data_IF_163441205265
#
_entry.id   IF_163441205265
#
_cell.length_a   1.000
_cell.length_b   1.000
_cell.length_c   1.000
_cell.angle_alpha   90.00
_cell.angle_beta   90.00
_cell.angle_gamma   90.00
#
_symmetry.space_group_name_H-M   'P 1'
#
loop_
_entity.id
_entity.type
_entity.pdbx_description
1 polymer ?
#
# COMPACT_ATOMS: atom_id res chain seq x y z
N UNK A 1 0.91 11.19 -7.78
CA UNK A 1 1.90 10.37 -8.67
C UNK A 1 2.05 8.68 -7.71
N UNK A 2 2.46 7.95 -7.99
CA UNK A 2 1.92 6.75 -7.59
C UNK A 2 2.48 5.78 -5.81
N UNK A 3 3.50 7.01 -5.70
CA UNK A 3 4.25 7.06 -4.45
C UNK A 3 3.82 7.36 -3.60
N UNK A 4 3.40 8.49 -3.76
CA UNK A 4 2.30 9.71 -3.24
C UNK A 4 1.52 9.04 -2.25
N UNK A 5 1.28 8.06 -2.93
CA UNK A 5 -0.09 7.08 -2.46
C UNK A 5 -0.13 5.74 -1.67
N UNK A 6 1.61 5.44 -1.42
CA UNK A 6 1.55 4.91 -0.74
C UNK A 6 1.64 3.83 0.67
N UNK A 7 1.54 5.42 1.42
CA UNK A 7 0.97 5.23 3.05
C UNK A 7 -0.51 4.63 3.57
N UNK A 8 -1.71 5.27 1.95
CA UNK A 8 -2.99 5.29 2.10
C UNK A 8 -3.34 4.06 1.55
N UNK A 9 -2.49 3.01 0.94
CA UNK A 9 -2.43 1.66 0.10
C UNK A 9 -1.96 0.65 1.34
N UNK A 10 -0.95 1.36 2.28
CA UNK A 10 -0.40 0.92 3.22
C UNK A 10 -2.15 0.53 4.64
N UNK A 11 -2.44 1.75 4.83
CA UNK A 11 -3.51 2.19 5.73
C UNK A 11 -4.45 1.29 5.44
N UNK A 12 -5.13 1.14 4.08
CA UNK A 12 -6.53 0.52 3.81
C UNK A 12 -6.01 -0.86 3.33
N UNK A 13 -4.72 -0.93 3.43
CA UNK A 13 -4.59 -2.61 3.72
C UNK A 13 -4.43 -3.08 4.94
N UNK A 14 -4.26 -2.55 6.13
CA UNK A 14 -3.75 -3.46 7.34
C UNK A 14 -5.47 -3.02 8.04
N UNK A 15 -6.31 -1.73 7.73
CA UNK A 15 -8.26 -1.92 7.86
C UNK A 15 -8.77 -3.07 7.24
N UNK A 16 -8.70 -3.25 5.95
CA UNK A 16 -9.26 -4.38 5.17
C UNK A 16 -9.24 -5.58 5.82
N UNK A 17 -7.37 -6.07 6.24
CA UNK A 17 -7.18 -7.06 6.62
C UNK A 17 -8.14 -7.36 8.38
N UNK A 18 -7.92 -6.50 8.94
CA UNK A 18 -8.61 -6.41 10.63
C UNK A 18 -9.86 -6.90 10.12
N UNK A 19 -10.47 -5.75 9.12
CA UNK A 19 -12.03 -6.42 9.34
C UNK A 19 -12.38 -7.77 8.92
N UNK A 20 -11.63 -8.27 8.16
CA UNK A 20 -11.60 -9.43 7.26
C UNK A 20 -11.41 -10.45 8.50
N UNK A 21 -10.46 -9.98 9.24
CA UNK A 21 -10.06 -11.14 10.53
C UNK A 21 -11.80 -11.39 11.45
N UNK A 22 -11.90 -10.12 11.72
CA UNK A 22 -13.57 -9.81 12.16
C UNK A 22 -14.44 -10.65 11.88
N UNK A 23 -14.84 -10.56 10.60
CA UNK A 23 -15.46 -11.15 9.66
C UNK A 23 -15.42 -12.89 10.29
N UNK A 24 -14.09 -13.42 9.95
CA UNK A 24 -13.34 -14.55 9.75
C UNK A 24 -13.95 -14.81 11.08
N UNK A 25 -13.75 -14.59 12.38
CA UNK A 25 -14.08 -15.02 13.27
C UNK A 25 -15.76 -14.48 13.78
N UNK A 26 -16.52 -13.94 13.65
CA UNK A 26 -18.01 -14.33 13.44
C UNK A 26 -18.72 -15.36 12.35
N UNK A 27 -18.29 -15.25 11.59
CA UNK A 27 -18.40 -16.54 10.95
C UNK A 27 -18.47 -18.29 11.54
N UNK A 28 -16.56 -17.94 12.20
CA UNK A 28 -16.54 -19.08 12.85
C UNK A 28 -17.31 -19.70 13.81
N UNK A 29 -17.32 -18.55 14.52
CA UNK A 29 -18.25 -18.60 15.95
C UNK A 29 -19.81 -19.13 16.14
N UNK A 30 -20.30 -18.53 15.01
CA UNK A 30 -21.71 -19.17 14.27
C UNK A 30 -22.48 -19.90 13.35
N UNK A 31 -21.24 -20.62 13.36
CA UNK A 31 -20.94 -21.75 12.08
C UNK A 31 -22.69 -22.76 12.01
N UNK A 32 -23.07 -22.98 13.19
CA UNK A 32 -23.84 -24.07 13.93
C UNK A 32 -25.22 -23.22 14.72
N UNK A 33 -25.44 -21.81 14.15
CA UNK A 33 -26.51 -21.67 14.41
C UNK A 33 -27.65 -21.95 13.72
N UNK A 34 -28.66 -22.07 14.92
CA UNK A 34 -30.31 -22.23 14.35
C UNK A 34 -31.18 -20.70 13.97
N UNK A 35 -30.68 -19.67 14.43
CA UNK A 35 -31.58 -18.68 14.68
C UNK A 35 -31.58 -18.33 13.74
N UNK A 36 -32.58 -17.76 12.59
CA UNK A 36 -32.64 -17.04 11.26
C UNK A 36 -31.87 -16.16 11.42
N UNK A 37 -32.24 -14.98 12.53
CA UNK A 37 -31.54 -13.52 12.64
C UNK A 37 -29.70 -14.06 12.17
N UNK A 38 -29.64 -14.35 13.02
CA UNK A 38 -28.12 -14.88 12.67
C UNK A 38 -27.21 -15.55 11.42
N UNK A 39 -28.39 -16.66 10.79
CA UNK A 39 -27.90 -16.68 9.56
C UNK A 39 -27.82 -15.59 8.75
N UNK A 40 -28.94 -14.30 8.72
CA UNK A 40 -28.93 -13.44 8.00
C UNK A 40 -28.23 -12.27 7.92
N UNK A 41 -27.54 -12.38 9.06
CA UNK A 41 -25.68 -11.53 9.64
C UNK A 41 -25.31 -12.10 8.77
N UNK A 42 -24.73 -13.48 8.72
CA UNK A 42 -23.63 -14.58 8.30
C UNK A 42 -23.65 -14.10 6.71
N UNK A 43 -25.00 -14.61 6.18
CA UNK A 43 -25.42 -14.13 4.53
C UNK A 43 -24.62 -12.44 4.17
N UNK A 44 -25.16 -11.28 5.26
CA UNK A 44 -24.35 -10.58 4.77
C UNK A 44 -22.83 -10.13 4.97
N UNK A 45 -22.39 -10.77 6.02
CA UNK A 45 -20.72 -11.19 6.26
C UNK A 45 -20.08 -11.98 5.38
N UNK A 46 -20.76 -13.03 5.15
CA UNK A 46 -20.18 -13.39 3.59
C UNK A 46 -19.96 -12.95 2.00
N UNK A 47 -20.81 -11.76 2.06
CA UNK A 47 -21.18 -11.11 1.28
C UNK A 47 -19.63 -9.95 1.11
N UNK A 48 -20.14 -9.15 2.10
CA UNK A 48 -18.59 -8.05 2.98
C UNK A 48 -17.58 -8.67 2.35
N UNK A 49 -17.42 -9.82 3.03
CA UNK A 49 -15.86 -10.48 2.67
C UNK A 49 -15.56 -10.59 1.35
N UNK A 50 -16.50 -10.92 0.70
CA UNK A 50 -16.10 -10.94 -0.60
C UNK A 50 -15.93 -10.07 -1.24
N UNK A 51 -16.43 -8.65 -0.97
CA UNK A 51 -16.06 -7.40 -1.54
C UNK A 51 -14.48 -7.00 -1.32
N UNK A 52 -14.25 -7.19 0.24
CA UNK A 52 -13.35 -6.80 1.02
C UNK A 52 -12.06 -7.40 0.34
N UNK A 53 -12.02 -8.70 0.20
CA UNK A 53 -11.27 -9.72 0.00
C UNK A 53 -10.70 -8.99 -1.87
N UNK A 54 -11.80 -9.08 -2.94
CA UNK A 54 -11.51 -7.83 -4.05
C UNK A 54 -10.91 -7.07 -4.12
N UNK A 55 -11.36 -6.17 -3.18
CA UNK A 55 -10.74 -4.18 -2.83
C UNK A 55 -9.58 -4.73 -2.03
N UNK A 56 -9.05 -5.42 -1.57
CA UNK A 56 -7.30 -5.87 -1.00
C UNK A 56 -6.51 -6.32 -1.93
N UNK A 57 -7.00 -7.15 -2.96
CA UNK A 57 -6.65 -7.27 -4.02
C UNK A 57 -5.84 -6.73 -4.83
N UNK A 58 -7.52 -6.00 -4.99
CA UNK A 58 -6.97 -4.31 -6.30
C UNK A 58 -5.32 -3.67 -5.05
N UNK A 59 -5.49 -3.36 -3.87
CA UNK A 59 -4.45 -2.64 -3.16
C UNK A 59 -3.10 -3.89 -2.95
N UNK A 60 -3.27 -5.18 -3.41
CA UNK A 60 -2.14 -5.22 -3.20
C UNK A 60 -1.40 -5.11 -4.39
N UNK A 61 -2.34 -5.58 -5.42
CA UNK A 61 -1.94 -5.22 -6.83
C UNK A 61 -1.36 -4.17 -7.00
N UNK A 62 -1.50 -2.77 -6.25
CA UNK A 62 -1.16 -1.17 -6.53
C UNK A 62 0.43 -1.25 -5.66
N UNK A 63 0.72 -1.68 -4.44
CA UNK A 63 1.49 -2.06 -3.43
C UNK A 63 2.58 -2.94 -4.55
N UNK A 64 2.97 -3.69 -5.37
CA UNK A 64 2.90 -4.49 -5.91
C UNK A 64 4.02 -4.05 -7.03
N UNK A 65 2.98 -3.05 -8.00
CA UNK A 65 3.43 -2.17 -8.81
C UNK A 65 4.48 -1.33 -8.33
N UNK A 66 4.26 -0.52 -7.08
CA UNK A 66 5.06 0.12 -6.25
C UNK A 66 6.61 -0.50 -6.39
N UNK A 67 6.46 -1.80 -5.62
CA UNK A 67 7.64 -3.08 -5.03
C UNK A 67 8.48 -2.97 -6.42
N UNK A 68 7.83 -3.05 -6.99
CA UNK A 68 8.35 -3.76 -8.63
C UNK A 68 8.70 -2.41 -9.03
N UNK A 69 8.36 -1.26 -9.05
CA UNK A 69 9.21 -0.20 -9.98
C UNK A 69 10.18 0.06 -9.09
N UNK A 70 10.38 0.07 -7.68
CA UNK A 70 11.47 0.43 -7.05
C UNK A 70 12.38 -0.64 -7.62
N UNK A 71 12.31 -1.69 -7.48
CA UNK A 71 13.17 -2.94 -7.96
C UNK A 71 14.15 -3.15 -9.13
N UNK A 72 13.69 -1.82 -9.98
CA UNK A 72 14.19 -1.23 -11.29
C UNK A 72 15.30 -0.09 -11.26
N UNK A 73 15.53 0.36 -9.83
CA UNK A 73 16.15 1.97 -9.64
C UNK A 73 17.39 1.53 -9.15
N UNK A 74 18.25 1.98 -9.39
CA UNK A 74 19.83 1.82 -8.61
C UNK A 74 19.82 1.88 -6.62
N UNK A 75 20.73 1.25 -5.97
CA UNK A 75 20.36 1.55 -4.79
C UNK A 75 20.31 2.77 -4.41
N UNK A 76 21.02 3.66 -4.79
CA UNK A 76 21.01 4.78 -3.80
C UNK A 76 19.51 5.39 -4.63
N UNK A 77 18.99 5.63 -5.50
CA UNK A 77 17.62 6.23 -6.08
C UNK A 77 16.13 5.09 -5.09
N UNK A 78 16.54 3.89 -5.26
CA UNK A 78 15.88 2.80 -4.34
C UNK A 78 15.53 3.53 -2.92
N UNK A 79 16.79 3.68 -2.31
CA UNK A 79 17.02 4.32 -0.99
C UNK A 79 16.64 5.62 -0.88
N UNK A 80 16.38 6.82 -1.56
CA UNK A 80 15.86 8.32 -1.50
C UNK A 80 14.24 8.02 -1.98
N UNK A 81 13.76 7.13 -2.59
CA UNK A 81 12.36 6.32 -2.66
C UNK A 81 11.92 5.67 -1.73
N UNK A 82 12.47 4.52 -1.08
CA UNK A 82 11.73 3.86 0.18
C UNK A 82 11.94 4.79 1.52
N UNK A 83 12.82 5.80 1.84
CA UNK A 83 12.73 6.57 2.68
C UNK A 83 11.71 7.64 2.95
N UNK A 84 11.73 8.22 1.37
CA UNK A 84 11.11 9.22 1.34
C UNK A 84 9.40 8.65 1.20
N UNK A 85 8.97 7.66 0.29
CA UNK A 85 7.79 7.51 0.42
C UNK A 85 7.32 6.34 1.78
N UNK A 86 7.97 5.42 1.81
CA UNK A 86 7.54 4.50 2.83
C UNK A 86 7.65 4.52 3.92
N UNK A 87 9.04 5.20 4.27
CA UNK A 87 9.30 5.54 5.80
C UNK A 87 9.19 6.87 6.29
N UNK A 88 8.75 7.65 5.33
CA UNK A 88 8.12 9.36 5.63
C UNK A 88 9.10 9.97 5.93
N UNK A 89 10.85 9.82 5.61
CA UNK A 89 11.34 11.24 5.73
C UNK A 89 11.47 11.96 4.90
N UNK A 90 11.77 13.22 5.83
CA UNK A 90 11.86 14.66 4.92
C UNK A 90 12.99 14.25 4.03
N UNK A 91 13.46 15.41 2.80
CA UNK A 91 14.66 15.57 1.98
C UNK A 91 16.02 15.43 2.65
N UNK A 92 15.59 16.30 3.48
CA UNK A 92 16.87 16.79 4.62
C UNK A 92 17.57 15.75 5.75
N UNK A 93 15.72 15.27 6.12
CA UNK A 93 16.64 14.14 7.17
C UNK A 93 17.25 12.85 6.01
N UNK A 94 16.38 12.71 4.45
CA UNK A 94 17.49 11.53 4.14
C UNK A 94 18.83 11.97 3.73
N UNK A 95 19.27 13.28 3.72
CA UNK A 95 19.89 13.86 3.30
C UNK A 95 21.13 13.69 4.26
N UNK A 96 21.43 13.88 5.64
CA UNK A 96 22.00 13.27 6.90
C UNK A 96 21.79 12.07 6.80
N UNK A 97 20.90 11.26 6.30
CA UNK A 97 20.84 9.14 7.00
C UNK A 97 21.63 8.69 5.21
N UNK A 98 21.94 9.64 4.31
CA UNK A 98 22.57 9.15 3.12
C UNK A 98 23.89 9.54 3.02
N UNK A 99 24.38 10.67 3.70
CA UNK A 99 25.58 11.38 4.06
C UNK A 99 25.56 12.31 2.29
N UNK A 100 25.18 12.69 2.31
CA UNK A 100 25.12 13.29 1.00
C UNK A 100 24.36 14.77 1.31
N UNK A 101 24.91 15.98 0.74
CA UNK A 101 23.79 17.07 0.64
C UNK A 101 22.44 17.10 0.45
N UNK A 102 21.79 18.63 1.11
CA UNK A 102 20.89 18.08 0.88
C UNK A 102 20.11 18.58 -0.31
N UNK A 103 20.40 20.05 -1.47
CA UNK A 103 21.04 20.32 -2.68
C UNK A 103 20.78 19.21 -3.80
N UNK A 104 22.03 18.11 -3.54
CA UNK A 104 22.05 16.59 -4.08
C UNK A 104 20.86 16.01 -4.11
N UNK A 105 20.54 15.99 -2.70
CA UNK A 105 19.09 14.35 -2.67
C UNK A 105 18.05 15.18 -3.29
N UNK A 106 17.62 16.58 -2.89
CA UNK A 106 16.94 17.35 -4.02
C UNK A 106 16.69 17.34 -5.33
N UNK A 107 17.88 17.71 -6.04
CA UNK A 107 18.14 17.40 -7.26
C UNK A 107 18.08 16.08 -7.89
N UNK A 108 18.15 14.94 -7.41
CA UNK A 108 18.07 13.78 -7.42
C UNK A 108 16.89 12.86 -7.35
N UNK A 109 15.89 13.41 -6.28
CA UNK A 109 14.48 13.59 -6.24
C UNK A 109 13.31 14.19 -6.90
N UNK A 110 13.90 15.16 -7.49
CA UNK A 110 13.55 16.15 -8.74
C UNK A 110 13.10 15.17 -9.98
N UNK A 111 14.39 14.35 -10.53
CA UNK A 111 14.69 13.75 -11.63
C UNK A 111 13.91 12.48 -11.01
N UNK A 112 13.92 11.78 -10.54
CA UNK A 112 13.20 10.62 -9.72
C UNK A 112 11.48 10.89 -9.94
N UNK A 113 11.55 11.75 -9.68
CA UNK A 113 9.42 12.06 -9.86
C UNK A 113 9.25 12.19 -11.34
N UNK A 114 10.80 13.12 -12.24
CA UNK A 114 10.53 13.21 -13.88
C UNK A 114 10.33 11.64 -14.31
N UNK A 115 11.46 10.89 -13.96
CA UNK A 115 11.13 9.69 -14.33
C UNK A 115 10.35 8.84 -14.16
N UNK A 116 9.78 8.71 -12.91
CA UNK A 116 8.16 7.53 -12.92
C UNK A 116 7.35 8.51 -12.95
N UNK A 117 6.97 9.70 -13.56
CA UNK A 117 5.99 10.53 -14.07
C UNK A 117 5.92 10.06 -15.62
N UNK A 118 6.98 9.48 -15.73
CA UNK A 118 7.73 9.68 -17.57
C UNK A 118 7.09 7.78 -17.68
N UNK A 119 7.44 7.08 -16.58
CA UNK A 119 7.00 5.45 -16.65
C UNK A 119 5.44 5.42 -16.57
N UNK A 120 4.79 5.89 -15.47
CA UNK A 120 3.07 6.17 -15.27
C UNK A 120 2.79 6.38 -16.81
N UNK A 121 3.12 7.46 -17.57
CA UNK A 121 2.76 7.50 -18.65
C UNK A 121 2.35 6.57 -19.94
N UNK A 122 4.08 6.14 -20.26
CA UNK A 122 4.15 5.07 -21.12
C UNK A 122 3.50 3.51 -20.79
N UNK A 123 2.84 3.57 -19.36
CA UNK A 123 2.19 1.91 -19.07
C UNK A 123 0.42 2.29 -19.24
N UNK A 124 0.05 4.01 -20.02
CA UNK A 124 -1.30 4.01 -19.77
C UNK A 124 -1.57 3.68 -21.24
#
# INVERSE_FOLDING_TARGET
MLFDEYTEIQENIMLIKWELSQIENRLSRNKQTDSQAIQELLQRDAHRKNQLENKLNRYIEKQNKIQGLLDTFDELDRNILTLRYIEGYSLEDISKKLTYSESYIRKKHAELRRTIRYIEQLGK
#
